data_IF_284226859205
#
_entry.id   IF_284226859205
#
_cell.length_a   1.000
_cell.length_b   1.000
_cell.length_c   1.000
_cell.angle_alpha   90.00
_cell.angle_beta   90.00
_cell.angle_gamma   90.00
#
_symmetry.space_group_name_H-M   'P 1'
#
loop_
_entity.id
_entity.type
_entity.pdbx_description
1 polymer ?
#
# COMPACT_ATOMS: atom_id res chain seq x y z
N UNK A 1 12.08 -42.74 26.66
CA UNK A 1 12.84 -42.11 25.93
C UNK A 1 12.55 -41.16 24.57
N UNK A 2 12.41 -39.94 24.76
CA UNK A 2 13.53 -38.64 24.19
C UNK A 2 13.21 -38.77 22.43
N UNK A 3 12.42 -37.81 21.82
CA UNK A 3 12.87 -36.23 21.97
C UNK A 3 11.31 -35.26 21.91
N UNK A 4 11.69 -34.31 22.48
CA UNK A 4 10.87 -33.44 22.78
C UNK A 4 10.53 -32.45 21.19
N UNK A 5 9.40 -31.92 20.85
CA UNK A 5 9.45 -30.73 20.04
C UNK A 5 8.40 -29.87 20.87
N UNK A 6 9.06 -29.53 21.71
CA UNK A 6 8.25 -28.01 22.27
C UNK A 6 8.54 -26.88 20.85
N UNK A 7 7.93 -26.88 20.47
CA UNK A 7 8.74 -25.56 18.96
C UNK A 7 9.16 -24.37 19.94
N UNK A 8 10.27 -24.29 20.11
CA UNK A 8 10.46 -23.24 21.65
C UNK A 8 10.74 -21.85 20.82
N UNK A 9 10.27 -21.34 18.96
CA UNK A 9 10.39 -20.78 18.66
C UNK A 9 9.87 -19.33 19.26
N UNK A 10 9.14 -19.13 19.66
CA UNK A 10 8.08 -17.96 20.53
C UNK A 10 8.03 -18.07 21.92
N UNK A 11 8.30 -18.22 22.97
CA UNK A 11 8.10 -18.05 24.14
C UNK A 11 8.75 -16.94 24.51
N UNK A 12 10.01 -17.01 23.38
CA UNK A 12 11.49 -15.38 23.73
C UNK A 12 10.67 -14.54 22.61
N UNK A 13 10.98 -13.19 23.25
CA UNK A 13 10.31 -11.70 22.83
C UNK A 13 11.42 -12.34 20.84
N UNK A 14 10.47 -11.84 20.10
CA UNK A 14 10.93 -11.67 18.58
C UNK A 14 10.62 -10.54 18.04
N UNK A 15 11.69 -10.01 17.45
CA UNK A 15 11.63 -8.82 16.66
C UNK A 15 11.34 -9.33 14.87
N UNK A 16 10.34 -8.83 14.45
CA UNK A 16 10.03 -8.80 12.87
C UNK A 16 10.52 -7.71 12.26
N UNK A 17 11.34 -6.99 11.24
CA UNK A 17 11.68 -6.01 10.83
C UNK A 17 11.26 -6.25 9.39
N UNK A 18 10.73 -5.07 8.74
CA UNK A 18 10.11 -5.16 7.46
C UNK A 18 10.77 -4.12 6.45
N UNK A 19 11.77 -4.21 5.54
CA UNK A 19 12.36 -3.59 4.40
C UNK A 19 11.06 -3.34 2.96
N UNK A 20 10.72 -2.18 3.09
CA UNK A 20 10.01 -2.09 1.70
C UNK A 20 10.84 -1.80 0.33
N UNK A 21 10.49 -2.24 -0.74
CA UNK A 21 11.24 -1.55 -2.02
C UNK A 21 10.14 -0.65 -2.63
N UNK A 22 10.60 0.59 -2.48
CA UNK A 22 9.90 1.82 -3.40
C UNK A 22 10.80 1.95 -5.14
N UNK A 23 9.70 1.69 -6.08
CA UNK A 23 10.51 1.55 -7.34
C UNK A 23 9.48 3.35 -7.90
N UNK A 24 10.20 4.37 -8.12
CA UNK A 24 9.94 5.79 -8.72
C UNK A 24 11.13 5.78 -10.09
N UNK A 25 10.00 6.70 -11.11
CA UNK A 25 10.42 6.84 -11.95
C UNK A 25 10.10 8.35 -12.56
N UNK A 26 11.27 9.17 -13.01
CA UNK A 26 10.46 10.40 -13.91
C UNK A 26 11.18 10.36 -15.46
N UNK A 27 9.50 10.27 -15.80
CA UNK A 27 9.44 10.33 -17.20
C UNK A 27 9.75 11.42 -18.07
N UNK A 28 9.56 11.25 -19.41
CA UNK A 28 9.98 12.57 -20.08
C UNK A 28 8.10 13.19 -20.15
N UNK A 29 7.67 14.13 -19.93
CA UNK A 29 6.63 14.89 -19.93
C UNK A 29 6.64 14.21 -21.47
N UNK A 30 5.19 13.53 -20.78
CA UNK A 30 4.00 12.53 -21.96
C UNK A 30 2.86 13.18 -22.35
N UNK A 31 2.27 13.48 -23.15
CA UNK A 31 0.71 13.89 -23.51
C UNK A 31 -0.25 12.72 -22.94
N UNK A 32 -1.36 13.07 -21.96
CA UNK A 32 -2.26 11.93 -22.15
C UNK A 32 -2.90 12.51 -23.51
N UNK A 33 -3.40 11.00 -24.16
CA UNK A 33 -4.65 11.17 -24.98
C UNK A 33 -5.98 11.84 -25.06
N UNK A 34 -6.52 11.93 -25.85
CA UNK A 34 -7.84 12.90 -25.76
C UNK A 34 -8.94 11.66 -25.37
N UNK A 35 -8.62 10.20 -25.61
CA UNK A 35 -9.49 9.12 -25.19
C UNK A 35 -9.15 7.81 -24.38
N UNK A 36 -9.71 6.99 -24.21
CA UNK A 36 -9.39 6.25 -23.56
C UNK A 36 -8.34 5.37 -24.62
N UNK A 37 -6.70 4.82 -23.99
CA UNK A 37 -5.96 4.13 -24.64
C UNK A 37 -6.50 2.95 -24.63
N UNK A 38 -6.11 2.37 -25.55
CA UNK A 38 -5.88 0.36 -25.92
C UNK A 38 -4.47 0.09 -24.89
N UNK A 39 -3.55 0.58 -25.06
CA UNK A 39 -2.70 0.33 -23.95
C UNK A 39 -2.38 1.34 -23.09
N UNK A 40 -2.26 0.75 -21.86
CA UNK A 40 -1.86 1.05 -20.65
C UNK A 40 -0.39 2.40 -20.20
N UNK A 41 -0.23 3.30 -19.99
CA UNK A 41 0.42 4.33 -19.43
C UNK A 41 1.27 3.73 -18.59
N UNK A 42 1.28 3.14 -17.49
CA UNK A 42 1.90 2.61 -16.71
C UNK A 42 1.60 1.07 -16.79
N UNK A 43 1.99 -0.19 -17.07
CA UNK A 43 2.06 -1.56 -16.68
C UNK A 43 3.26 -2.05 -15.88
N UNK A 44 2.96 -3.06 -14.86
CA UNK A 44 3.78 -3.77 -14.17
C UNK A 44 3.32 -5.11 -14.02
N UNK A 45 4.20 -5.96 -14.02
CA UNK A 45 4.04 -6.87 -13.80
C UNK A 45 4.77 -7.14 -12.50
N UNK A 46 4.27 -7.92 -11.16
CA UNK A 46 4.80 -8.15 -9.95
C UNK A 46 5.63 -9.05 -9.87
N UNK A 47 6.92 -8.96 -9.88
CA UNK A 47 8.00 -9.79 -9.07
C UNK A 47 7.98 -10.41 -7.58
N UNK A 48 8.60 -10.99 -7.01
CA UNK A 48 8.99 -11.35 -6.09
C UNK A 48 9.87 -10.37 -5.25
N UNK A 49 11.11 -9.70 -5.99
CA UNK A 49 11.71 -8.50 -5.89
C UNK A 49 11.17 -7.44 -5.10
N UNK A 50 10.06 -7.39 -5.77
CA UNK A 50 9.06 -6.20 -4.95
C UNK A 50 8.67 -6.49 -4.02
N UNK A 51 8.29 -7.87 -3.61
CA UNK A 51 7.79 -8.17 -1.76
C UNK A 51 8.67 -6.99 -1.18
N UNK A 52 7.98 -6.79 0.07
CA UNK A 52 9.18 -6.07 1.55
C UNK A 52 9.70 -7.43 1.70
N UNK A 53 11.11 -7.25 2.11
CA UNK A 53 10.96 -7.92 3.24
C UNK A 53 11.14 -8.39 4.29
N UNK A 54 11.42 -9.49 4.65
CA UNK A 54 11.10 -9.75 6.26
C UNK A 54 12.28 -10.83 6.54
N UNK A 55 12.75 -10.41 7.62
CA UNK A 55 13.44 -11.49 7.93
C UNK A 55 13.09 -12.69 9.37
N UNK A 56 12.12 -12.69 8.98
CA UNK A 56 11.08 -13.77 9.35
C UNK A 56 9.71 -14.11 8.70
N UNK A 57 9.23 -15.74 8.43
CA UNK A 57 8.64 -15.73 7.40
C UNK A 57 7.08 -15.74 8.47
N UNK A 58 6.28 -15.61 7.53
CA UNK A 58 4.36 -15.36 7.85
C UNK A 58 3.18 -16.77 7.19
N UNK A 59 2.30 -16.86 7.67
CA UNK A 59 1.56 -17.81 6.95
C UNK A 59 0.74 -17.54 5.89
N UNK A 60 0.25 -16.18 5.94
CA UNK A 60 -0.76 -15.60 5.50
C UNK A 60 -0.68 -13.72 5.36
N UNK A 61 -0.59 -13.63 4.13
CA UNK A 61 -0.38 -11.85 4.45
C UNK A 61 -1.50 -11.62 3.08
N UNK A 62 -1.83 -10.19 2.76
CA UNK A 62 -2.62 -9.99 1.78
C UNK A 62 -1.64 -8.83 1.23
N UNK A 63 -1.19 -8.78 -0.16
CA UNK A 63 -0.50 -8.01 -0.16
C UNK A 63 -1.39 -6.52 -1.05
N UNK A 64 -1.06 -5.53 -0.83
CA UNK A 64 -1.30 -4.53 -1.58
C UNK A 64 -0.68 -3.74 -2.26
N UNK A 65 -0.75 -3.18 -3.77
CA UNK A 65 0.02 -2.54 -4.64
C UNK A 65 -0.10 -0.59 -4.73
N UNK A 66 0.76 0.06 -3.64
CA UNK A 66 0.09 1.28 -3.88
C UNK A 66 1.05 1.64 -5.17
N UNK A 67 -0.09 2.03 -6.51
CA UNK A 67 0.29 2.79 -7.26
C UNK A 67 0.62 4.52 -7.43
N UNK A 68 1.66 4.68 -8.05
CA UNK A 68 1.40 6.55 -7.95
C UNK A 68 1.57 7.31 -9.31
N UNK A 69 0.58 7.73 -10.02
CA UNK A 69 1.07 8.57 -11.64
C UNK A 69 0.60 10.01 -11.13
N UNK A 70 1.83 10.65 -11.85
CA UNK A 70 1.54 12.22 -11.50
C UNK A 70 2.21 13.16 -12.63
N UNK A 71 1.69 14.21 -12.87
CA UNK A 71 1.56 14.65 -13.94
C UNK A 71 1.10 16.49 -14.29
N UNK A 72 0.96 17.07 -15.29
CA UNK A 72 0.60 18.61 -15.05
C UNK A 72 -0.33 18.72 -15.92
N UNK A 73 -1.62 19.87 -15.49
CA UNK A 73 -2.03 20.37 -16.66
C UNK A 73 -1.63 21.91 -17.30
N UNK A 74 -0.82 21.79 -18.34
CA UNK A 74 -0.08 23.08 -19.04
C UNK A 74 -0.96 24.03 -19.71
N UNK A 75 -2.37 23.47 -19.64
CA UNK A 75 -3.28 24.27 -20.17
C UNK A 75 -3.73 25.57 -19.39
N UNK A 76 -4.10 26.92 -19.65
CA UNK A 76 -4.80 27.54 -19.19
C UNK A 76 -6.59 27.71 -18.96
N UNK A 77 -6.85 26.16 -18.95
CA UNK A 77 -8.30 26.04 -18.52
C UNK A 77 -8.04 25.16 -17.71
N UNK A 78 -8.79 24.59 -16.69
CA UNK A 78 -9.44 23.53 -15.91
C UNK A 78 -9.23 22.39 -16.89
N UNK A 79 -8.69 20.89 -16.32
CA UNK A 79 -8.78 19.87 -17.75
C UNK A 79 -8.97 18.51 -16.56
N UNK A 80 -10.08 17.84 -17.32
CA UNK A 80 -10.91 16.89 -16.51
C UNK A 80 -9.58 15.26 -16.68
N UNK A 81 -8.92 14.62 -15.97
CA UNK A 81 -8.20 13.45 -16.02
C UNK A 81 -9.19 12.26 -15.75
N UNK A 82 -9.34 11.35 -16.53
CA UNK A 82 -9.56 10.17 -16.55
C UNK A 82 -8.81 8.54 -16.14
N UNK A 83 -9.25 7.78 -15.22
CA UNK A 83 -8.39 6.94 -15.17
C UNK A 83 -8.92 5.50 -15.19
N UNK A 84 -8.49 4.34 -15.49
CA UNK A 84 -9.18 3.14 -15.56
C UNK A 84 -7.55 2.53 -14.55
N UNK A 85 -8.50 1.51 -13.68
CA UNK A 85 -7.45 0.32 -12.80
C UNK A 85 -7.81 -1.57 -13.80
N UNK A 86 -6.51 -1.59 -14.00
CA UNK A 86 -6.57 -2.81 -14.54
C UNK A 86 -6.02 -4.10 -14.24
N UNK A 87 -6.32 -5.19 -13.77
CA UNK A 87 -5.85 -6.28 -13.24
C UNK A 87 -5.56 -7.48 -13.82
N UNK A 88 -4.81 -8.24 -14.67
CA UNK A 88 -4.91 -9.25 -15.22
C UNK A 88 -5.73 -9.23 -16.16
N UNK A 89 -5.60 -8.11 -16.98
CA UNK A 89 -6.33 -7.79 -18.16
C UNK A 89 -8.23 -7.59 -18.00
N UNK A 90 -8.10 -7.70 -16.39
CA UNK A 90 -9.62 -7.56 -16.15
C UNK A 90 -10.01 -6.16 -15.49
N UNK A 91 -11.00 -4.84 -16.28
CA UNK A 91 -11.32 -3.53 -15.55
C UNK A 91 -11.26 -3.88 -13.97
N UNK A 92 -10.78 -3.70 -12.65
CA UNK A 92 -11.24 -3.12 -11.84
C UNK A 92 -12.09 -2.06 -11.40
N UNK A 93 -11.65 -1.07 -11.66
CA UNK A 93 -12.61 0.25 -11.16
C UNK A 93 -11.77 1.27 -12.46
N UNK A 94 -12.69 2.54 -12.60
CA UNK A 94 -12.36 4.07 -13.04
C UNK A 94 -13.54 5.03 -12.16
N UNK A 95 -12.57 6.28 -13.46
CA UNK A 95 -12.84 7.38 -12.56
C UNK A 95 -12.47 8.47 -13.40
N UNK A 96 -12.75 9.43 -12.70
CA UNK A 96 -12.05 11.06 -13.56
C UNK A 96 -11.70 12.00 -12.20
N UNK A 97 -11.24 12.87 -12.21
CA UNK A 97 -11.36 13.64 -11.20
C UNK A 97 -10.68 15.79 -12.35
N UNK A 98 -10.86 16.62 -11.74
CA UNK A 98 -10.32 17.83 -12.59
C UNK A 98 -9.39 18.87 -11.84
N UNK A 99 -8.48 18.82 -13.21
CA UNK A 99 -7.12 19.60 -12.20
C UNK A 99 -7.03 20.90 -13.03
N UNK A 100 -6.64 22.36 -12.05
CA UNK A 100 -6.76 22.95 -12.48
C UNK A 100 -5.74 23.79 -13.63
N UNK A 101 -6.16 24.52 -14.03
CA UNK A 101 -5.37 25.28 -15.36
C UNK A 101 -3.43 25.54 -14.62
N UNK A 102 -2.29 24.99 -14.75
CA UNK A 102 -1.06 24.89 -14.85
C UNK A 102 -0.97 24.43 -13.22
N UNK A 103 -1.40 23.22 -13.04
CA UNK A 103 -1.80 22.56 -11.50
C UNK A 103 -0.77 21.10 -11.63
N UNK A 104 -0.37 20.50 -11.08
CA UNK A 104 0.31 19.40 -11.06
C UNK A 104 -0.96 18.31 -10.31
N UNK A 105 -0.96 17.72 -10.93
CA UNK A 105 -1.95 16.34 -10.08
C UNK A 105 -1.16 14.60 -9.85
N UNK A 106 -1.82 14.15 -9.13
CA UNK A 106 -1.09 13.20 -8.45
C UNK A 106 -2.70 12.17 -8.25
N UNK A 107 -2.50 11.39 -8.78
CA UNK A 107 -3.18 9.64 -8.70
C UNK A 107 -2.48 8.91 -7.57
N UNK A 108 -3.41 8.30 -6.64
CA UNK A 108 -3.30 7.47 -5.68
C UNK A 108 -4.15 6.32 -6.28
N UNK A 109 -3.65 5.12 -6.52
CA UNK A 109 -3.90 3.86 -7.17
C UNK A 109 -3.97 2.91 -5.97
N UNK A 110 -4.46 1.73 -5.66
CA UNK A 110 -4.70 0.81 -4.48
C UNK A 110 -4.71 -0.54 -5.14
N UNK A 111 -4.16 -1.43 -5.47
CA UNK A 111 -4.81 -2.71 -5.98
C UNK A 111 -4.37 -3.67 -4.67
N UNK A 112 -5.72 -4.38 -4.41
CA UNK A 112 -5.97 -5.06 -2.92
C UNK A 112 -5.87 -6.66 -3.90
N UNK A 113 -5.25 -7.52 -2.70
CA UNK A 113 -5.13 -9.26 -3.10
C UNK A 113 -4.35 -9.49 -4.12
N UNK A 114 -2.62 -8.78 -4.48
CA UNK A 114 -2.38 -8.59 -5.34
C UNK A 114 -1.28 -10.20 -4.99
N UNK A 115 -0.58 -10.67 -5.97
CA UNK A 115 0.23 -11.86 -6.14
C UNK A 115 1.30 -11.66 -7.00
N UNK A 116 2.24 -12.37 -6.74
CA UNK A 116 3.32 -12.24 -7.92
C UNK A 116 3.18 -13.01 -8.96
N UNK A 117 3.25 -12.19 -10.18
CA UNK A 117 2.80 -12.32 -11.68
C UNK A 117 1.61 -11.92 -11.51
N UNK A 118 0.99 -11.24 -11.33
CA UNK A 118 -0.34 -10.37 -11.38
C UNK A 118 0.22 -8.70 -12.28
N UNK A 119 0.04 -8.97 -13.23
CA UNK A 119 -0.19 -7.82 -14.28
C UNK A 119 -1.34 -6.58 -13.85
N UNK A 120 -0.54 -5.36 -12.72
CA UNK A 120 -1.61 -4.46 -12.77
C UNK A 120 -0.95 -2.94 -13.78
N UNK A 121 -2.17 -2.28 -14.51
CA UNK A 121 -2.19 -1.57 -15.25
C UNK A 121 -2.62 -0.42 -14.90
N UNK A 122 -2.49 0.79 -15.13
CA UNK A 122 -3.08 2.40 -15.11
C UNK A 122 -3.31 2.83 -16.82
N UNK A 123 -4.56 3.30 -17.08
CA UNK A 123 -4.88 3.98 -18.54
C UNK A 123 -5.09 5.05 -17.41
N UNK A 124 -5.10 5.70 -18.31
CA UNK A 124 -4.80 7.56 -18.21
C UNK A 124 -5.05 8.29 -19.52
N UNK A 125 -6.39 9.00 -19.49
CA UNK A 125 -6.36 10.06 -20.48
C UNK A 125 -7.04 11.07 -19.72
N UNK A 126 -6.99 12.19 -21.24
CA UNK A 126 -8.19 14.02 -20.40
C UNK A 126 -8.99 13.77 -21.64
N UNK A 127 -10.04 14.58 -21.37
CA UNK A 127 -10.61 15.53 -22.27
C UNK A 127 -10.14 16.57 -23.08
N UNK A 128 -8.83 16.62 -23.01
CA UNK A 128 -8.37 17.50 -23.80
C UNK A 128 -6.75 17.67 -24.01
N UNK A 129 -5.95 18.14 -24.67
CA UNK A 129 -4.91 18.53 -24.90
C UNK A 129 -3.72 19.16 -23.56
N UNK A 130 -2.66 19.23 -23.84
CA UNK A 130 -1.91 19.65 -22.57
C UNK A 130 -1.98 19.45 -21.32
N UNK A 131 -2.39 17.96 -21.19
CA UNK A 131 -2.49 17.53 -19.75
C UNK A 131 -1.38 16.00 -20.16
N UNK A 132 -0.25 16.48 -19.40
CA UNK A 132 0.88 15.46 -19.26
C UNK A 132 0.90 14.60 -18.15
N UNK A 133 1.01 13.59 -18.25
CA UNK A 133 2.47 12.54 -17.28
C UNK A 133 3.73 12.76 -17.18
N UNK A 134 4.33 12.65 -16.13
CA UNK A 134 5.83 12.98 -16.01
C UNK A 134 6.20 11.73 -14.67
N UNK A 135 5.54 10.99 -13.88
CA UNK A 135 6.05 10.44 -12.96
C UNK A 135 5.08 9.36 -12.41
N UNK A 136 5.69 8.04 -12.19
CA UNK A 136 5.25 6.66 -11.73
C UNK A 136 6.12 6.10 -10.58
N UNK A 137 5.65 5.84 -9.51
CA UNK A 137 6.05 5.07 -8.36
C UNK A 137 5.23 3.88 -8.06
N UNK A 138 5.59 2.89 -7.73
CA UNK A 138 5.17 1.85 -6.86
C UNK A 138 5.15 1.24 -5.89
N UNK A 139 4.77 0.55 -4.59
CA UNK A 139 5.48 -0.10 -3.85
C UNK A 139 4.10 -0.87 -3.20
N UNK A 140 4.68 -1.86 -2.63
CA UNK A 140 4.05 -3.33 -2.38
C UNK A 140 4.00 -3.14 -0.87
N UNK A 141 2.87 -3.33 0.06
CA UNK A 141 2.43 -3.48 1.55
C UNK A 141 2.08 -4.59 1.47
N UNK A 142 2.39 -4.93 2.53
CA UNK A 142 1.74 -6.27 3.27
C UNK A 142 0.77 -5.90 4.52
N UNK A 143 -0.39 -6.08 4.33
CA UNK A 143 -1.85 -5.95 5.13
C UNK A 143 -2.25 -7.23 5.67
N UNK A 144 -3.05 -7.43 7.20
CA UNK A 144 -3.43 -8.80 7.66
C UNK A 144 -2.47 -9.71 7.45
N UNK A 145 -1.35 -9.51 7.89
CA UNK A 145 -0.15 -10.19 8.66
C UNK A 145 -0.72 -11.52 9.31
N UNK A 146 -1.15 -12.66 8.88
CA UNK A 146 -1.19 -13.65 9.35
C UNK A 146 0.16 -14.85 10.07
N UNK A 147 0.50 -13.86 11.38
CA UNK A 147 1.61 -15.10 11.96
C UNK A 147 0.75 -15.66 13.27
N UNK A 148 1.28 -16.78 12.79
CA UNK A 148 0.14 -17.56 14.84
C UNK A 148 -0.88 -17.91 14.84
N UNK A 149 -1.67 -18.56 13.77
CA UNK A 149 -3.03 -18.80 13.82
C UNK A 149 -2.95 -19.81 15.29
N UNK A 150 -4.34 -19.75 16.14
CA UNK A 150 -4.30 -20.35 16.91
C UNK A 150 -3.45 -20.47 18.19
N UNK A 151 -2.50 -19.29 18.41
CA UNK A 151 -2.10 -18.78 19.40
C UNK A 151 -1.96 -17.33 19.67
N UNK A 152 -2.41 -17.09 21.39
CA UNK A 152 -2.26 -15.99 21.95
C UNK A 152 -0.53 -15.48 22.37
N UNK A 153 -0.80 -13.89 21.88
CA UNK A 153 0.82 -13.66 21.99
C UNK A 153 0.40 -13.21 23.35
N UNK A 154 1.45 -13.06 24.19
CA UNK A 154 1.88 -12.52 25.75
C UNK A 154 2.17 -10.96 25.20
N UNK A 155 2.87 -10.57 24.39
CA UNK A 155 3.25 -9.61 24.01
C UNK A 155 3.30 -9.00 22.41
N UNK A 156 2.74 -8.21 22.29
CA UNK A 156 2.70 -7.83 21.32
C UNK A 156 3.15 -5.75 20.83
N UNK A 157 3.87 -5.76 19.76
CA UNK A 157 3.83 -4.27 19.69
C UNK A 157 4.21 -3.97 18.32
N UNK A 158 3.55 -3.29 17.48
CA UNK A 158 3.93 -2.83 16.18
C UNK A 158 4.57 -1.39 15.99
N UNK A 159 5.50 -0.88 15.74
CA UNK A 159 5.78 0.20 15.09
C UNK A 159 5.63 0.40 13.50
N UNK A 160 5.36 1.40 13.02
CA UNK A 160 4.83 2.05 11.91
C UNK A 160 5.74 3.01 11.43
N UNK A 161 5.47 3.55 10.29
CA UNK A 161 6.04 4.58 9.44
C UNK A 161 5.36 5.06 8.10
N UNK A 162 5.56 5.98 7.32
CA UNK A 162 5.04 6.46 6.22
C UNK A 162 5.41 5.81 4.73
N UNK A 163 4.82 4.95 4.10
CA UNK A 163 5.59 4.83 3.11
C UNK A 163 4.64 4.64 2.18
N UNK A 164 5.04 4.71 0.51
CA UNK A 164 6.09 4.96 0.58
C UNK A 164 6.80 6.27 0.73
N UNK A 165 8.05 6.58 0.62
CA UNK A 165 8.85 7.42 1.06
C UNK A 165 9.44 7.78 -0.56
N UNK A 166 8.92 8.60 -1.21
CA UNK A 166 9.02 9.51 -2.43
C UNK A 166 10.27 9.99 -2.72
N UNK A 167 10.97 10.19 -3.46
CA UNK A 167 12.75 10.75 -3.73
C UNK A 167 12.30 11.71 -5.26
N UNK A 168 12.06 11.61 -5.95
CA UNK A 168 11.50 12.43 -7.01
C UNK A 168 10.56 13.39 -7.65
N UNK A 169 10.74 14.29 -8.54
CA UNK A 169 9.72 14.84 -8.66
C UNK A 169 9.57 16.28 -7.96
N UNK A 170 9.91 16.10 -7.00
CA UNK A 170 9.69 17.55 -6.03
C UNK A 170 8.67 16.94 -5.16
N UNK A 171 8.66 15.72 -4.56
CA UNK A 171 7.26 14.70 -3.65
C UNK A 171 7.21 15.84 -2.27
N UNK A 172 5.67 15.75 -2.02
CA UNK A 172 5.29 16.42 -0.95
C UNK A 172 4.38 15.27 -0.09
N UNK A 173 4.04 15.27 0.72
CA UNK A 173 2.96 13.85 1.44
C UNK A 173 1.97 15.19 2.11
N UNK A 174 0.47 14.31 1.53
CA UNK A 174 -0.43 15.06 1.95
C UNK A 174 -1.27 14.65 3.11
N UNK A 175 -1.21 13.29 3.32
CA UNK A 175 -2.09 12.57 4.40
C UNK A 175 -1.02 11.52 4.85
N UNK A 176 -0.98 10.30 6.17
CA UNK A 176 -0.32 9.65 6.57
C UNK A 176 -2.12 8.64 6.96
N UNK A 177 -2.59 7.66 5.97
CA UNK A 177 -3.27 6.70 6.54
C UNK A 177 -2.74 5.56 7.85
N UNK A 178 -3.54 6.20 8.94
CA UNK A 178 -3.33 5.31 9.90
C UNK A 178 -3.16 3.72 9.95
N UNK A 179 -2.89 2.83 10.66
CA UNK A 179 -2.52 1.46 10.73
C UNK A 179 -3.77 0.89 11.52
N UNK A 180 -4.45 -0.43 11.16
CA UNK A 180 -5.55 -0.66 11.91
C UNK A 180 -4.92 -1.85 12.82
N UNK A 181 -4.60 -2.17 14.01
CA UNK A 181 -4.68 -3.08 14.73
C UNK A 181 -5.82 -3.86 15.32
N UNK A 182 -5.91 -5.46 15.06
CA UNK A 182 -6.97 -6.20 15.11
C UNK A 182 -6.38 -7.28 16.10
N UNK A 183 -7.62 -7.03 17.45
CA UNK A 183 -7.59 -7.77 17.90
C UNK A 183 -9.00 -8.73 17.95
N UNK A 184 -8.89 -10.22 18.82
CA UNK A 184 -10.26 -10.53 18.39
C UNK A 184 -11.36 -9.76 19.20
N UNK A 185 -11.14 -9.15 20.14
CA UNK A 185 -12.56 -8.47 20.82
C UNK A 185 -13.01 -7.23 20.28
N UNK A 186 -12.01 -6.60 19.74
CA UNK A 186 -11.83 -4.92 19.01
C UNK A 186 -11.16 -4.22 18.19
N UNK A 187 -10.79 -3.32 17.86
CA UNK A 187 -10.21 -2.52 16.78
C UNK A 187 -9.25 -1.36 17.62
N UNK A 188 -8.17 -1.56 17.52
CA UNK A 188 -7.32 -0.39 18.03
C UNK A 188 -6.58 0.52 17.00
N UNK A 189 -6.93 1.40 16.26
CA UNK A 189 -6.47 2.66 15.49
C UNK A 189 -5.20 3.49 15.97
N UNK A 190 -3.84 3.16 15.44
CA UNK A 190 -2.91 3.66 15.41
C UNK A 190 -2.55 4.74 14.45
N UNK A 191 -2.39 5.98 14.74
CA UNK A 191 -2.08 6.65 13.88
C UNK A 191 -0.30 7.04 14.23
N UNK A 192 0.66 6.02 15.54
CA UNK A 192 1.84 6.29 15.49
C UNK A 192 2.01 5.83 16.99
N UNK A 193 3.11 5.30 17.76
CA UNK A 193 3.52 4.48 18.60
C UNK A 193 2.77 3.27 18.73
N UNK A 194 3.48 1.99 19.22
CA UNK A 194 2.94 1.01 19.62
C UNK A 194 1.67 0.83 20.25
N UNK A 195 1.09 -0.53 19.61
CA UNK A 195 -0.27 -0.50 20.52
C UNK A 195 0.52 -1.56 21.47
N UNK A 196 0.88 -1.61 22.87
CA UNK A 196 1.27 -2.78 24.22
C UNK A 196 0.04 -3.37 24.50
N UNK A 197 0.10 -4.59 24.00
CA UNK A 197 -1.10 -5.74 24.26
C UNK A 197 -0.67 -6.75 25.18
N UNK A 198 -0.95 -7.02 26.69
CA UNK A 198 -0.86 -8.67 27.40
C UNK A 198 -1.70 -9.45 26.95
N UNK A 199 -1.58 -10.78 25.90
CA UNK A 199 -2.07 -11.87 25.70
C UNK A 199 -3.09 -11.28 24.86
N UNK A 200 -2.45 -10.79 23.24
CA UNK A 200 -3.21 -10.72 21.90
C UNK A 200 -3.63 -12.08 21.10
N UNK A 201 -4.93 -11.83 20.82
CA UNK A 201 -5.40 -12.93 19.93
C UNK A 201 -5.46 -12.20 18.57
N UNK A 202 -4.77 -12.23 17.10
CA UNK A 202 -5.48 -11.62 16.34
C UNK A 202 -6.92 -12.05 15.63
N UNK A 203 -7.01 -11.31 14.57
CA UNK A 203 -8.68 -11.74 14.30
C UNK A 203 -8.52 -12.75 13.02
N UNK A 204 -9.19 -13.58 13.04
CA UNK A 204 -9.64 -14.51 11.77
C UNK A 204 -9.54 -13.65 11.00
N UNK A 205 -10.45 -13.17 10.52
CA UNK A 205 -10.53 -12.31 9.21
C UNK A 205 -9.80 -10.99 9.24
N UNK A 206 -9.15 -10.48 10.11
CA UNK A 206 -8.28 -8.94 9.79
C UNK A 206 -6.99 -9.34 9.90
N UNK A 207 -6.40 -10.75 10.93
CA UNK A 207 -5.13 -11.43 11.56
C UNK A 207 -4.65 -10.01 12.02
N UNK A 208 -3.18 -9.51 11.83
CA UNK A 208 -2.66 -8.56 13.15
C UNK A 208 -2.85 -7.21 12.58
N UNK A 209 -2.94 -6.73 11.62
CA UNK A 209 -3.35 -5.81 11.20
C UNK A 209 -4.19 -5.13 10.01
N UNK A 210 -4.45 -3.90 9.67
CA UNK A 210 -5.06 -3.72 7.90
C UNK A 210 -4.40 -2.17 7.89
N UNK A 211 -4.22 -2.21 6.50
CA UNK A 211 -3.23 -0.65 5.82
C UNK A 211 -5.04 0.15 5.68
N UNK A 212 -4.78 1.59 5.82
CA UNK A 212 -5.61 2.78 5.70
C UNK A 212 -6.50 2.33 4.19
N UNK A 213 -5.37 2.61 3.22
CA UNK A 213 -5.41 3.12 2.07
C UNK A 213 -5.27 1.30 1.23
N UNK A 214 -5.91 0.70 0.22
CA UNK A 214 -5.88 0.07 -0.42
C UNK A 214 -6.56 -1.32 0.29
N UNK A 215 -6.67 -1.35 1.99
CA UNK A 215 -7.52 -2.70 2.38
C UNK A 215 -9.10 -1.88 3.07
N UNK A 216 -8.35 -1.28 4.46
CA UNK A 216 -10.04 -0.95 4.59
C UNK A 216 -10.39 0.24 4.03
N UNK A 217 -9.79 1.69 3.29
CA UNK A 217 -10.70 2.21 2.07
C UNK A 217 -9.39 2.33 1.47
N UNK A 218 -10.32 2.91 0.05
CA UNK A 218 -9.86 2.38 -1.42
C UNK A 218 -9.22 1.13 -1.60
N UNK A 219 -10.17 0.24 -1.49
CA UNK A 219 -10.04 -1.38 -2.05
C UNK A 219 -10.27 -1.55 -3.61
N UNK A 220 -9.03 -1.55 -4.15
CA UNK A 220 -9.31 -1.23 -5.72
C UNK A 220 -10.27 -0.22 -6.27
N UNK A 221 -9.62 0.70 -5.80
CA UNK A 221 -9.68 2.24 -5.78
C UNK A 221 -8.57 3.54 -5.85
N UNK A 222 -8.70 4.20 -6.81
CA UNK A 222 -8.26 5.35 -6.41
C UNK A 222 -9.05 7.10 -5.73
N UNK A 223 -7.66 8.01 -5.76
CA UNK A 223 -8.27 9.11 -5.74
C UNK A 223 -7.21 10.07 -5.81
N UNK A 224 -6.91 11.50 -6.16
CA UNK A 224 -6.28 12.41 -6.86
C UNK A 224 -6.28 13.24 -6.05
N UNK A 225 -5.00 14.03 -5.81
CA UNK A 225 -4.55 15.34 -5.38
C UNK A 225 -4.51 15.88 -5.90
N UNK A 226 -4.30 17.74 -6.34
CA UNK A 226 -3.93 18.22 -6.89
C UNK A 226 -3.18 19.42 -6.20
N UNK A 227 -1.67 20.03 -6.64
CA UNK A 227 -1.04 20.94 -5.92
C UNK A 227 0.03 21.75 -7.09
N UNK A 228 -0.32 23.05 -6.60
CA UNK A 228 0.36 24.53 -7.30
C UNK A 228 2.10 23.98 -8.04
N UNK A 229 2.77 23.48 -6.52
CA UNK A 229 4.18 23.42 -6.94
C UNK A 229 5.00 22.12 -6.63
N UNK A 230 4.28 20.65 -6.37
CA UNK A 230 4.43 19.67 -5.95
C UNK A 230 3.83 18.84 -6.56
N UNK A 231 4.72 17.50 -6.94
CA UNK A 231 4.85 16.18 -7.49
C UNK A 231 5.59 15.23 -7.59
N UNK A 232 5.11 14.39 -6.90
CA UNK A 232 3.84 13.72 -6.51
C UNK A 232 3.21 13.97 -5.35
N UNK A 233 2.51 14.70 -5.02
CA UNK A 233 1.50 15.23 -3.92
C UNK A 233 0.47 14.43 -3.81
N UNK A 234 0.61 13.48 -2.60
CA UNK A 234 0.73 11.83 -2.41
C UNK A 234 -0.14 11.88 -1.25
N UNK A 235 -0.58 10.47 -0.39
CA UNK A 235 -0.77 9.87 0.88
C UNK A 235 0.06 8.56 0.71
N UNK A 236 0.21 8.73 1.78
CA UNK A 236 1.01 7.53 2.34
C UNK A 236 -0.03 6.72 3.37
N UNK A 237 0.34 5.30 3.30
CA UNK A 237 -0.16 4.37 4.40
C UNK A 237 1.52 4.79 5.88
N UNK A 238 0.97 4.40 6.63
CA UNK A 238 1.79 3.98 7.86
C UNK A 238 1.93 2.63 7.97
N UNK A 239 3.01 1.83 7.66
CA UNK A 239 2.85 0.27 7.42
C UNK A 239 4.22 -0.29 8.41
N UNK A 240 4.18 -1.24 9.18
CA UNK A 240 5.02 -1.50 9.82
C UNK A 240 6.34 -1.71 9.38
N UNK A 241 7.02 -0.71 10.65
CA UNK A 241 8.76 -1.05 10.10
C UNK A 241 9.20 -2.45 10.97
N UNK A 242 8.80 -2.11 12.47
CA UNK A 242 9.26 -3.58 13.40
C UNK A 242 7.79 -3.79 13.46
N UNK A 243 7.75 -5.37 13.95
CA UNK A 243 6.72 -5.82 15.24
C UNK A 243 7.47 -6.43 16.39
N UNK A 244 7.35 -6.25 17.65
CA UNK A 244 8.03 -7.16 18.73
C UNK A 244 6.65 -8.21 19.39
N UNK A 245 7.33 -9.09 19.08
CA UNK A 245 6.40 -10.38 19.89
C UNK A 245 6.68 -11.55 20.61
N UNK A 246 5.88 -12.25 21.60
CA UNK A 246 6.06 -13.31 22.40
C UNK A 246 4.60 -13.83 22.26
N UNK A 247 4.58 -15.29 21.69
CA UNK A 247 3.49 -16.18 22.09
C UNK A 247 3.95 -16.59 23.56
N UNK A 248 2.67 -17.09 23.99
CA UNK A 248 2.30 -18.33 25.22
C UNK A 248 2.09 -19.52 24.50
N UNK A 249 2.76 -20.74 25.21
CA UNK A 249 2.68 -22.00 24.81
C UNK A 249 1.62 -22.69 24.00
N UNK A 250 0.00 -22.32 25.01
CA UNK A 250 -0.81 -22.60 25.13
C UNK A 250 -1.64 -22.19 23.92
N UNK A 251 -2.09 -23.27 23.17
CA UNK A 251 -3.16 -23.34 22.03
C UNK A 251 -3.98 -23.05 22.33
N UNK A 252 -4.95 -22.25 21.87
CA UNK A 252 -6.37 -22.10 22.06
C UNK A 252 -7.13 -23.40 21.22
N UNK A 253 -7.96 -24.37 22.38
CA UNK A 253 -8.42 -25.69 21.81
C UNK A 253 -9.51 -25.28 20.91
#
# INVERSE_FOLDING_TARGET
MSTGRATPIFTSLKEIKFSYNTYENLLSWTSLPTSEPDTSQIIYTVSEDDLPSLNMGFEQALIIAAIYAAGRNWASASRTVYWRMIKNGSSLANGSFTVGAQYYWTLNSFFHNVAVGDVLELRLWANSSNVYLRYEARQLQYSRLGMFSGRNLEYFRIYAEGQPSLTLGSPSVRRKGVIYVYHRIGIYASSSAGVDASRWESSATYKLYRLYYGDRYYRNSAFANTHSSSYPYYNQNNVPSRILLRAVEERIP
#
